data_IF_966015305058
#
_entry.id   IF_966015305058
#
_cell.length_a   1.000
_cell.length_b   1.000
_cell.length_c   1.000
_cell.angle_alpha   90.00
_cell.angle_beta   90.00
_cell.angle_gamma   90.00
#
_symmetry.space_group_name_H-M   'P 1'
#
loop_
_entity.id
_entity.type
_entity.pdbx_description
1 polymer ?
#
# COMPACT_ATOMS: atom_id res chain seq x y z
N UNK A 1 -25.31 1.65 -5.10
CA UNK A 1 -24.27 2.32 -5.51
C UNK A 1 -25.33 3.65 -6.12
N UNK A 2 -25.28 4.66 -6.21
CA UNK A 2 -26.15 5.46 -7.19
C UNK A 2 -25.35 5.72 -8.31
N UNK A 3 -24.41 6.56 -8.48
CA UNK A 3 -23.47 6.44 -9.88
C UNK A 3 -22.46 5.60 -10.40
N UNK A 4 -22.18 5.05 -11.27
CA UNK A 4 -21.60 4.43 -12.24
C UNK A 4 -21.77 4.61 -13.36
N UNK A 5 -19.95 5.47 -14.07
CA UNK A 5 -20.56 5.49 -14.91
C UNK A 5 -18.92 5.95 -15.30
N UNK A 6 -18.84 5.62 -16.69
CA UNK A 6 -17.08 6.08 -17.38
C UNK A 6 -17.31 7.12 -18.37
N UNK A 7 -16.28 8.37 -18.49
CA UNK A 7 -16.29 9.53 -19.22
C UNK A 7 -15.12 9.33 -19.63
N UNK A 8 -14.95 9.95 -21.12
CA UNK A 8 -13.90 10.45 -22.04
C UNK A 8 -13.57 8.74 -22.47
N UNK A 9 -12.00 8.71 -22.72
CA UNK A 9 -11.41 7.51 -23.24
C UNK A 9 -10.41 6.67 -22.24
N UNK A 10 -11.06 5.34 -22.28
CA UNK A 10 -9.70 4.47 -21.37
C UNK A 10 -8.46 4.55 -22.03
N UNK A 11 -8.72 4.04 -23.68
CA UNK A 11 -7.66 4.13 -24.35
C UNK A 11 -7.52 5.44 -25.73
N UNK A 12 -6.92 6.52 -25.96
CA UNK A 12 -6.58 7.28 -26.70
C UNK A 12 -6.10 7.04 -27.66
N UNK A 13 -5.41 5.74 -27.91
CA UNK A 13 -4.88 5.36 -29.09
C UNK A 13 -5.26 5.04 -30.08
N UNK A 14 -6.41 3.81 -29.84
CA UNK A 14 -7.65 2.85 -30.12
C UNK A 14 -9.34 3.62 -29.66
N UNK A 15 -9.23 4.91 -29.31
CA UNK A 15 -10.34 5.29 -29.16
C UNK A 15 -11.55 5.16 -28.27
N UNK A 16 -10.95 3.97 -27.16
CA UNK A 16 -11.69 3.04 -26.74
C UNK A 16 -12.00 3.71 -25.50
N UNK A 17 -13.54 3.85 -25.21
CA UNK A 17 -14.24 4.96 -23.99
C UNK A 17 -14.29 4.13 -22.75
N UNK A 18 -14.21 4.85 -21.72
CA UNK A 18 -14.42 4.40 -20.30
C UNK A 18 -15.98 4.02 -20.31
N UNK A 19 -15.29 3.03 -19.45
CA UNK A 19 -17.02 2.53 -19.21
C UNK A 19 -16.43 2.39 -17.39
N UNK A 20 -17.76 1.99 -16.61
CA UNK A 20 -17.83 1.33 -14.96
C UNK A 20 -16.71 0.22 -14.89
N UNK A 21 -16.65 -0.44 -16.24
CA UNK A 21 -15.61 -1.86 -15.82
C UNK A 21 -14.35 -1.71 -16.19
N UNK A 22 -14.05 -0.39 -16.31
CA UNK A 22 -12.58 0.04 -16.96
C UNK A 22 -11.83 -0.04 -15.71
N UNK A 23 -10.41 -0.78 -15.81
CA UNK A 23 -9.48 -0.77 -14.90
C UNK A 23 -8.51 0.12 -14.86
N UNK A 24 -8.07 0.72 -14.07
CA UNK A 24 -7.07 1.99 -13.80
C UNK A 24 -6.19 1.36 -12.59
N UNK A 25 -5.11 2.42 -13.05
CA UNK A 25 -3.87 1.88 -12.40
C UNK A 25 -4.11 3.01 -10.55
N UNK A 26 -4.65 2.55 -9.61
CA UNK A 26 -4.48 3.23 -8.72
C UNK A 26 -4.10 3.85 -7.41
N UNK A 27 -2.30 3.52 -8.10
CA UNK A 27 -1.68 3.98 -7.70
C UNK A 27 -1.45 3.84 -6.43
N UNK A 28 -1.44 4.99 -5.05
CA UNK A 28 -1.28 4.80 -3.74
C UNK A 28 -2.39 4.62 -3.17
N UNK A 29 -3.71 4.68 -3.75
CA UNK A 29 -4.70 3.82 -3.11
C UNK A 29 -4.73 2.51 -2.58
N UNK A 30 -3.55 1.34 -3.35
CA UNK A 30 -3.44 0.18 -3.15
C UNK A 30 -2.67 0.60 -1.67
N UNK A 31 -2.29 1.31 -1.18
CA UNK A 31 -2.00 1.63 0.23
C UNK A 31 -2.88 1.24 1.28
N UNK A 32 -3.33 1.39 1.38
CA UNK A 32 -5.31 0.95 2.26
C UNK A 32 -5.28 0.03 2.25
N UNK A 33 -5.69 -1.31 1.02
CA UNK A 33 -5.68 -2.07 0.96
C UNK A 33 -4.53 -3.11 1.74
N UNK A 34 -3.24 -2.98 0.78
CA UNK A 34 -2.36 -3.16 1.98
C UNK A 34 -2.15 -3.13 3.64
N UNK A 35 -3.25 -2.17 3.63
CA UNK A 35 -2.65 -1.94 5.73
C UNK A 35 -4.15 -2.52 6.13
N UNK A 36 -5.47 -2.63 5.53
CA UNK A 36 -6.34 -3.25 5.80
C UNK A 36 -5.71 -4.68 5.44
N UNK A 37 -4.96 -5.47 4.79
CA UNK A 37 -4.26 -7.28 4.87
C UNK A 37 -3.39 -7.36 6.03
N UNK A 38 -2.86 -6.15 6.67
CA UNK A 38 -2.21 -6.37 8.15
C UNK A 38 -2.70 -6.07 8.81
N UNK A 39 -4.29 -5.83 9.20
CA UNK A 39 -5.09 -5.29 10.34
C UNK A 39 -5.55 -6.78 10.29
N UNK A 40 -6.04 -7.30 9.44
CA UNK A 40 -6.90 -8.75 9.48
C UNK A 40 -5.69 -9.74 10.04
N UNK A 41 -4.40 -9.63 9.57
CA UNK A 41 -3.33 -10.31 10.32
C UNK A 41 -3.35 -10.45 11.71
N UNK A 42 -3.22 -8.93 12.44
CA UNK A 42 -3.35 -8.17 13.68
C UNK A 42 -4.62 -8.99 14.20
N UNK A 43 -5.75 -9.11 13.81
CA UNK A 43 -6.99 -9.46 14.36
C UNK A 43 -7.03 -11.16 14.81
N UNK A 44 -6.14 -12.10 13.55
CA UNK A 44 -6.52 -13.02 13.55
C UNK A 44 -5.16 -13.51 14.13
N UNK A 45 -4.22 -12.73 15.00
CA UNK A 45 -3.23 -12.56 15.89
C UNK A 45 -1.71 -13.44 15.51
N UNK A 46 -1.31 -13.19 14.17
CA UNK A 46 -0.45 -13.49 13.48
C UNK A 46 0.40 -12.71 13.82
N UNK A 47 0.38 -11.33 13.60
CA UNK A 47 0.76 -9.85 14.05
C UNK A 47 0.63 -9.48 15.41
N UNK A 48 1.48 -8.49 15.74
CA UNK A 48 1.40 -7.42 16.06
C UNK A 48 1.49 -5.88 15.98
N UNK A 49 1.14 -5.26 16.10
CA UNK A 49 1.27 -3.83 15.21
C UNK A 49 2.42 -3.27 16.04
N UNK A 50 2.84 -3.61 17.27
CA UNK A 50 3.88 -3.36 17.67
C UNK A 50 5.11 -4.36 17.93
N UNK A 51 4.77 -5.45 17.23
CA UNK A 51 6.27 -6.20 16.72
C UNK A 51 6.81 -5.55 15.77
N UNK A 52 8.32 -5.85 16.26
CA UNK A 52 9.39 -5.05 15.23
C UNK A 52 9.38 -5.93 14.03
N UNK A 53 9.85 -4.99 13.09
CA UNK A 53 9.96 -5.96 11.17
C UNK A 53 10.65 -6.35 11.09
N UNK A 54 12.47 -6.71 12.11
CA UNK A 54 12.86 -7.15 12.11
C UNK A 54 12.86 -9.25 12.49
N UNK A 55 12.07 -9.12 13.25
CA UNK A 55 11.12 -10.24 13.26
C UNK A 55 10.19 -11.45 12.42
N UNK A 56 9.82 -10.27 11.28
CA UNK A 56 9.25 -10.75 9.86
C UNK A 56 10.57 -10.59 8.28
N UNK A 57 11.12 -9.65 8.40
CA UNK A 57 12.65 -9.75 7.81
C UNK A 57 13.57 -9.38 8.42
N UNK A 58 14.28 -10.23 8.68
CA UNK A 58 15.31 -10.02 9.70
C UNK A 58 16.83 -9.66 9.09
N UNK A 59 17.09 -9.71 7.69
CA UNK A 59 18.07 -9.54 6.85
C UNK A 59 17.52 -7.49 6.25
N UNK A 60 16.72 -7.04 6.89
CA UNK A 60 16.16 -5.73 6.44
C UNK A 60 17.18 -4.58 6.94
N UNK A 61 18.01 -3.82 6.37
CA UNK A 61 19.09 -3.20 6.93
C UNK A 61 18.67 -1.69 7.84
N UNK A 62 18.30 -2.08 8.87
CA UNK A 62 17.65 -1.33 9.58
C UNK A 62 18.93 -0.41 10.70
N UNK A 63 19.79 -1.14 10.47
CA UNK A 63 21.38 -0.20 10.88
C UNK A 63 20.85 0.05 13.23
N UNK A 64 20.42 -1.31 13.56
CA UNK A 64 20.17 -0.83 14.76
C UNK A 64 18.90 -0.41 15.62
N UNK A 65 18.43 0.23 14.42
CA UNK A 65 17.15 0.75 14.73
C UNK A 65 16.01 -0.21 14.86
N UNK A 66 14.82 -0.40 16.19
CA UNK A 66 13.67 -0.92 16.07
C UNK A 66 12.97 0.11 15.25
N UNK A 67 12.04 -0.96 14.27
CA UNK A 67 10.82 -0.31 13.28
C UNK A 67 9.82 -1.36 13.65
N UNK A 68 8.35 -0.54 14.56
CA UNK A 68 7.42 -1.30 14.69
C UNK A 68 6.25 -1.45 13.08
N UNK A 69 5.74 -2.58 13.19
CA UNK A 69 4.59 -2.89 11.72
C UNK A 69 4.00 -1.29 12.16
N UNK A 70 3.45 -0.62 13.14
CA UNK A 70 2.72 0.35 13.10
C UNK A 70 3.51 1.97 12.32
N UNK A 71 4.37 2.11 12.67
CA UNK A 71 5.40 3.23 11.87
C UNK A 71 6.04 2.80 10.48
N UNK A 72 5.47 1.57 10.24
CA UNK A 72 5.38 1.34 8.55
C UNK A 72 3.92 1.83 8.09
N UNK A 73 3.04 1.29 8.54
CA UNK A 73 1.46 1.73 8.12
C UNK A 73 1.04 3.21 8.03
N UNK A 74 1.52 3.82 9.20
CA UNK A 74 1.43 5.61 9.49
C UNK A 74 2.87 6.18 8.84
N UNK A 75 3.77 5.74 8.33
CA UNK A 75 4.62 6.76 7.52
C UNK A 75 5.49 7.13 8.23
N UNK A 76 5.87 6.60 9.58
CA UNK A 76 6.87 7.28 11.22
C UNK A 76 8.30 6.54 11.16
N UNK A 77 8.50 5.54 9.74
CA UNK A 77 9.66 4.36 10.39
C UNK A 77 11.12 5.13 10.25
N UNK A 78 10.97 6.12 9.84
CA UNK A 78 12.32 6.85 9.36
C UNK A 78 13.26 6.56 8.24
N UNK A 79 12.53 5.19 7.66
CA UNK A 79 12.87 4.10 6.23
C UNK A 79 12.87 5.36 5.34
N UNK A 80 14.08 6.07 4.50
CA UNK A 80 14.12 6.80 3.54
C UNK A 80 13.28 6.03 2.27
N UNK A 81 12.90 6.98 1.00
CA UNK A 81 11.88 7.09 0.40
C UNK A 81 12.93 6.37 -1.09
N UNK A 82 12.16 5.42 -1.27
CA UNK A 82 13.37 4.96 -2.56
C UNK A 82 13.11 5.67 -3.64
N UNK A 83 12.05 6.62 -3.90
CA UNK A 83 12.41 7.11 -4.93
C UNK A 83 12.81 9.31 -4.22
N UNK A 84 13.81 9.05 -3.40
CA UNK A 84 14.26 10.21 -3.10
C UNK A 84 16.16 9.49 -3.12
N UNK A 85 16.30 8.56 -3.30
CA UNK A 85 17.82 8.19 -3.37
C UNK A 85 18.49 8.01 -4.59
N UNK A 86 18.87 9.35 -5.04
CA UNK A 86 19.36 9.79 -6.10
C UNK A 86 20.67 9.69 -6.65
#
# INVERSE_FOLDING_TARGET
ILVAKGYGLADAEFDVPANPETMFRIGSVTKQFTAAAILRLVEQGKLSLDDDLSKYVPDFPLQGHAVTIRQLLNHTSGIPSYTSLG
#
